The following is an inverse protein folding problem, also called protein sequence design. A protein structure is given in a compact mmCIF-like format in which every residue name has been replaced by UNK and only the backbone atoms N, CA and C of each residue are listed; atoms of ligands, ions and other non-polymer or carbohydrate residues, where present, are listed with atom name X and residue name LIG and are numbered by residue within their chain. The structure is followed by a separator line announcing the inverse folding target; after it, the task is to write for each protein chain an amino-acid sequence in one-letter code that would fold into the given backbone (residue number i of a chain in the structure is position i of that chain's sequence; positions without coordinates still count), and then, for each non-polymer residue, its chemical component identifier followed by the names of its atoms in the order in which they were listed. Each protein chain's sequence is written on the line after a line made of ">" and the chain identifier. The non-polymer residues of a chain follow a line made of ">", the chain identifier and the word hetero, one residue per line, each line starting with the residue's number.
data_IF_540287663528
#
_entry.id   IF_540287663528
#
_cell.length_a   1.000
_cell.length_b   1.000
_cell.length_c   1.000
_cell.angle_alpha   90.00
_cell.angle_beta   90.00
_cell.angle_gamma   90.00
#
_symmetry.space_group_name_H-M   'P 1'
#
loop_
_entity.id
_entity.type
_entity.pdbx_description
1 polymer ?
#
# COMPACT_ATOMS: atom_id res chain seq x y z
N UNK A 1 5.87 7.93 -34.37
CA UNK A 1 5.57 6.70 -34.83
C UNK A 1 5.46 4.97 -34.74
N UNK A 2 4.27 4.10 -34.55
CA UNK A 2 4.28 2.92 -33.89
C UNK A 2 5.50 1.80 -34.98
N UNK A 3 6.66 1.37 -34.25
CA UNK A 3 7.16 0.39 -35.29
C UNK A 3 6.53 -0.93 -35.62
N UNK A 4 7.07 -1.94 -35.73
CA UNK A 4 6.56 -3.22 -35.62
C UNK A 4 6.55 -3.82 -34.85
N UNK A 5 6.95 -3.48 -33.13
CA UNK A 5 6.45 -4.10 -31.89
C UNK A 5 5.07 -3.57 -31.89
N UNK A 6 4.03 -2.48 -32.33
CA UNK A 6 2.75 -1.83 -32.22
C UNK A 6 3.29 -0.68 -31.21
N UNK A 7 4.15 -0.54 -30.33
CA UNK A 7 4.79 0.22 -29.13
C UNK A 7 5.12 1.66 -29.37
N UNK A 8 4.71 2.84 -29.06
CA UNK A 8 5.32 4.09 -29.43
C UNK A 8 6.26 3.67 -28.33
N UNK A 9 8.09 4.01 -28.31
CA UNK A 9 8.75 3.60 -27.95
C UNK A 9 8.89 5.07 -26.84
N UNK A 10 9.13 6.13 -27.52
CA UNK A 10 9.41 7.65 -26.99
C UNK A 10 8.07 7.76 -26.09
N UNK A 11 6.86 7.48 -26.41
CA UNK A 11 5.75 7.83 -25.56
C UNK A 11 5.71 6.76 -24.59
N UNK A 12 6.11 6.19 -24.90
CA UNK A 12 5.80 5.53 -23.67
C UNK A 12 7.01 5.43 -22.59
N UNK A 13 8.38 5.67 -22.94
CA UNK A 13 9.38 5.86 -22.22
C UNK A 13 9.05 7.32 -21.00
N UNK A 14 8.25 8.31 -21.82
CA UNK A 14 8.02 9.10 -21.34
C UNK A 14 7.08 9.55 -20.18
N UNK A 15 6.35 7.97 -20.00
CA UNK A 15 5.14 8.19 -19.11
C UNK A 15 5.57 6.63 -18.14
N UNK A 16 6.64 6.58 -18.03
CA UNK A 16 7.19 5.75 -17.10
C UNK A 16 7.98 6.50 -15.69
N UNK A 17 7.57 6.59 -14.83
CA UNK A 17 8.61 7.23 -13.84
C UNK A 17 10.30 6.41 -13.76
N UNK A 18 11.10 7.98 -13.20
CA UNK A 18 11.98 7.57 -13.47
C UNK A 18 12.62 6.04 -12.99
N UNK A 19 12.36 5.78 -11.61
CA UNK A 19 13.22 4.56 -11.46
C UNK A 19 12.26 3.04 -12.53
N UNK A 20 11.77 3.13 -13.49
CA UNK A 20 11.17 2.13 -14.18
C UNK A 20 11.95 2.42 -15.50
N UNK A 21 11.53 3.55 -16.05
CA UNK A 21 12.19 4.16 -17.24
C UNK A 21 13.70 3.61 -17.36
N UNK A 22 14.91 4.31 -16.58
CA UNK A 22 16.22 4.06 -16.51
C UNK A 22 16.75 2.15 -16.65
N UNK A 23 15.93 1.52 -16.41
CA UNK A 23 16.30 0.11 -16.58
C UNK A 23 15.73 -0.60 -17.89
N UNK A 24 14.55 0.33 -18.17
CA UNK A 24 14.10 -0.32 -19.33
C UNK A 24 14.54 0.20 -20.66
N UNK A 25 15.32 1.47 -20.80
CA UNK A 25 16.09 2.18 -21.77
C UNK A 25 17.24 1.26 -21.93
N UNK A 26 18.15 0.65 -20.61
CA UNK A 26 19.27 -0.12 -20.62
C UNK A 26 19.12 -1.20 -21.16
N UNK A 27 17.74 -2.01 -21.31
CA UNK A 27 16.86 -2.78 -22.19
C UNK A 27 16.62 -3.17 -23.77
N UNK A 28 16.48 -1.78 -23.75
CA UNK A 28 15.86 -0.97 -25.07
C UNK A 28 17.32 -0.98 -26.05
N UNK A 29 18.29 -0.50 -25.44
CA UNK A 29 19.40 0.32 -26.07
C UNK A 29 20.33 -1.04 -26.08
N UNK A 30 20.02 -2.20 -24.99
CA UNK A 30 20.65 -3.40 -25.99
C UNK A 30 20.49 -3.99 -26.65
N UNK A 31 18.87 -4.35 -27.04
CA UNK A 31 18.18 -4.73 -28.16
C UNK A 31 18.53 -4.02 -29.21
N UNK A 32 19.01 -3.04 -29.40
CA UNK A 32 19.03 -2.07 -30.49
C UNK A 32 20.49 -2.73 -30.95
N UNK A 33 21.13 -3.20 -29.94
CA UNK A 33 22.99 -3.65 -30.22
C UNK A 33 22.86 -5.10 -30.24
N UNK A 34 21.96 -5.92 -30.45
CA UNK A 34 21.53 -7.19 -30.38
C UNK A 34 21.53 -7.67 -31.53
N UNK A 35 22.37 -9.12 -31.99
CA UNK A 35 21.95 -9.74 -32.98
C UNK A 35 20.54 -10.09 -33.93
N UNK A 36 19.72 -9.79 -32.50
CA UNK A 36 18.04 -10.39 -33.23
C UNK A 36 17.69 -9.72 -34.60
N UNK A 37 16.86 -10.10 -35.12
CA UNK A 37 16.17 -9.43 -36.41
C UNK A 37 15.50 -8.47 -35.87
N UNK A 38 14.76 -7.79 -36.53
CA UNK A 38 13.82 -6.46 -36.10
C UNK A 38 12.19 -7.19 -35.64
N UNK A 39 11.74 -8.65 -36.04
CA UNK A 39 10.61 -9.11 -35.86
C UNK A 39 11.51 -9.68 -34.36
N UNK A 40 11.82 -10.03 -33.98
CA UNK A 40 12.43 -10.79 -32.61
C UNK A 40 12.21 -9.49 -31.79
N UNK A 41 12.98 -8.70 -31.96
CA UNK A 41 13.31 -7.15 -31.19
C UNK A 41 11.86 -6.67 -30.97
N UNK A 42 11.38 -6.78 -31.86
CA UNK A 42 9.73 -6.12 -31.72
C UNK A 42 8.93 -7.21 -30.80
N UNK A 43 8.95 -8.32 -30.65
CA UNK A 43 8.36 -9.28 -30.09
C UNK A 43 8.90 -9.00 -28.37
N UNK A 44 9.82 -8.99 -28.19
CA UNK A 44 10.56 -8.58 -27.10
C UNK A 44 9.93 -7.53 -26.48
N UNK A 45 10.30 -6.00 -27.42
CA UNK A 45 9.14 -4.94 -26.87
C UNK A 45 8.27 -4.76 -26.81
N UNK A 46 7.67 -5.61 -26.79
CA UNK A 46 5.57 -6.16 -27.02
C UNK A 46 5.82 -6.36 -25.95
N UNK A 47 6.41 -7.94 -25.48
CA UNK A 47 6.63 -8.24 -24.08
C UNK A 47 7.06 -7.59 -22.99
N UNK A 48 8.10 -6.65 -23.33
CA UNK A 48 8.06 -5.84 -22.02
C UNK A 48 7.38 -4.70 -21.84
N UNK A 49 6.49 -4.34 -22.61
CA UNK A 49 5.37 -3.48 -22.60
C UNK A 49 4.38 -3.82 -22.21
N UNK A 50 3.69 -5.21 -21.93
CA UNK A 50 2.86 -6.09 -21.68
C UNK A 50 3.18 -5.51 -20.09
N UNK A 51 4.61 -6.03 -19.53
CA UNK A 51 4.50 -6.03 -18.28
C UNK A 51 4.68 -4.60 -17.09
N UNK A 52 5.38 -3.86 -17.97
CA UNK A 52 5.33 -2.39 -17.69
C UNK A 52 4.87 -1.55 -19.05
N UNK A 53 3.43 -1.26 -18.36
CA UNK A 53 2.74 -0.55 -18.98
C UNK A 53 2.53 1.00 -19.05
N UNK A 54 2.50 2.13 -19.59
CA UNK A 54 2.07 3.48 -19.59
C UNK A 54 1.96 3.65 -18.12
N UNK A 55 2.33 4.62 -17.62
CA UNK A 55 1.40 4.75 -16.01
C UNK A 55 1.63 3.82 -14.91
N UNK A 56 2.92 2.25 -15.18
CA UNK A 56 2.36 1.20 -14.73
C UNK A 56 2.42 1.36 -12.99
N UNK A 57 2.22 2.50 -11.84
CA UNK A 57 2.22 2.81 -10.99
C UNK A 57 0.45 2.89 -10.89
N UNK A 58 -0.71 3.59 -11.48
CA UNK A 58 -1.60 3.33 -11.80
C UNK A 58 -1.82 1.44 -12.41
N UNK A 59 -1.68 0.67 -11.99
CA UNK A 59 -1.78 -0.94 -12.33
C UNK A 59 -0.78 -1.53 -11.13
N UNK A 60 0.19 -1.13 -10.53
CA UNK A 60 0.70 -1.80 -9.47
C UNK A 60 0.34 -1.22 -8.16
N UNK A 61 0.18 -2.26 -7.39
CA UNK A 61 -0.47 -2.02 -5.76
C UNK A 61 0.91 -1.32 -4.98
N UNK A 62 2.44 -1.35 -5.03
CA UNK A 62 2.97 -1.14 -4.30
C UNK A 62 3.08 -1.23 -3.05
N UNK A 63 2.79 -2.02 -2.56
CA UNK A 63 2.84 -2.54 -1.03
C UNK A 63 4.28 -2.38 -0.68
N UNK A 64 3.48 -1.98 0.83
CA UNK A 64 4.52 -1.72 2.04
C UNK A 64 5.74 -2.69 2.46
N UNK A 65 6.63 -3.14 2.60
CA UNK A 65 7.45 -3.69 2.24
C UNK A 65 7.34 -4.55 3.53
N UNK A 66 7.03 -4.06 4.95
CA UNK A 66 6.78 -5.07 6.01
C UNK A 66 5.89 -6.14 5.69
N UNK A 67 4.53 -5.60 4.82
CA UNK A 67 3.88 -6.72 4.32
C UNK A 67 4.41 -7.72 3.15
N UNK A 68 5.08 -7.51 2.78
CA UNK A 68 5.94 -8.52 1.46
C UNK A 68 6.33 -9.73 2.34
N UNK A 69 7.08 -9.28 3.93
CA UNK A 69 7.01 -10.80 4.99
C UNK A 69 6.53 -11.14 5.86
N UNK A 70 5.12 -10.23 6.08
CA UNK A 70 4.32 -10.99 7.06
C UNK A 70 3.06 -11.62 6.43
N UNK A 71 2.84 -11.01 4.90
CA UNK A 71 1.84 -11.59 4.60
C UNK A 71 2.57 -12.86 3.11
N UNK A 72 3.90 -12.89 3.07
CA UNK A 72 4.27 -14.02 1.73
C UNK A 72 3.73 -15.53 2.36
N UNK A 73 3.50 -15.73 3.20
CA UNK A 73 2.93 -17.68 3.30
C UNK A 73 1.96 -17.42 2.98
N UNK A 74 0.71 -16.56 3.81
CA UNK A 74 -0.29 -16.72 3.35
C UNK A 74 -1.09 -16.56 1.77
N UNK A 75 -0.40 -14.95 1.30
CA UNK A 75 -0.79 -14.78 0.08
C UNK A 75 0.19 -15.31 -0.89
N UNK A 76 1.64 -15.57 -1.36
CA UNK A 76 1.81 -16.21 -2.33
C UNK A 76 2.23 -17.90 -2.38
N UNK A 77 2.25 -18.47 -1.32
CA UNK A 77 2.58 -19.76 -0.65
C UNK A 77 1.02 -20.56 -0.71
N UNK A 78 0.11 -19.83 0.21
CA UNK A 78 -1.19 -20.64 0.37
C UNK A 78 -2.62 -20.37 -0.30
N UNK A 79 -2.41 -19.07 -0.90
CA UNK A 79 -3.05 -17.99 -2.02
C UNK A 79 -4.65 -17.93 -1.11
N UNK A 80 -3.81 -17.67 0.83
CA UNK A 80 -5.19 -17.76 1.34
C UNK A 80 -5.07 -15.68 1.62
N UNK A 81 -6.00 -15.26 1.05
CA UNK A 81 -5.77 -14.17 1.23
C UNK A 81 -6.36 -13.15 2.62
N UNK A 82 -7.57 -13.60 2.79
CA UNK A 82 -8.35 -13.16 3.48
C UNK A 82 -7.34 -12.92 4.67
N UNK A 83 -6.66 -14.35 5.28
CA UNK A 83 -5.24 -14.41 6.19
C UNK A 83 -4.45 -13.56 5.87
N UNK A 84 -3.64 -13.20 4.73
CA UNK A 84 -2.67 -12.35 4.76
C UNK A 84 -3.29 -11.16 4.81
N UNK A 85 -4.33 -10.58 4.57
CA UNK A 85 -5.36 -9.25 5.23
C UNK A 85 -5.18 -9.14 6.09
N UNK A 86 -5.83 -10.01 7.18
CA UNK A 86 -5.52 -10.28 8.86
C UNK A 86 -4.42 -9.87 8.94
N UNK A 87 -3.40 -10.71 8.14
CA UNK A 87 -1.85 -10.75 9.20
C UNK A 87 -1.52 -8.98 8.53
N UNK A 88 -2.05 -8.68 7.29
CA UNK A 88 -1.40 -7.00 7.46
C UNK A 88 -2.19 -5.76 8.28
N UNK A 89 -3.28 -6.07 8.84
CA UNK A 89 -3.98 -5.38 10.35
C UNK A 89 -2.92 -5.84 11.04
N UNK A 90 -2.41 -7.17 11.56
CA UNK A 90 -1.87 -6.85 12.84
C UNK A 90 -0.48 -6.18 12.77
N UNK A 91 -0.25 -6.04 11.42
CA UNK A 91 1.44 -5.59 11.11
C UNK A 91 1.77 -3.82 11.02
N UNK A 92 0.24 -3.12 10.52
CA UNK A 92 -0.31 -2.35 11.04
C UNK A 92 -0.68 -1.81 12.82
N UNK A 93 -1.08 -2.50 13.30
CA UNK A 93 -1.24 -2.26 14.62
C UNK A 93 -0.10 -2.48 15.23
N UNK A 94 0.97 -3.79 15.26
CA UNK A 94 1.90 -3.61 15.68
C UNK A 94 2.93 -2.33 15.89
N UNK A 95 2.76 -1.93 14.13
CA UNK A 95 3.69 -0.37 13.88
C UNK A 95 2.90 0.41 14.83
N UNK A 96 1.78 0.87 15.03
CA UNK A 96 1.32 1.76 15.66
C UNK A 96 1.49 1.73 17.22
N UNK A 97 1.66 0.28 17.65
CA UNK A 97 1.78 0.24 19.13
C UNK A 97 3.48 0.67 19.02
N UNK A 98 4.46 0.18 18.36
CA UNK A 98 5.95 0.83 18.33
C UNK A 98 5.66 2.35 18.38
N UNK A 99 4.94 3.13 17.53
CA UNK A 99 5.07 4.50 17.11
C UNK A 99 4.55 5.19 18.42
N UNK A 100 3.73 4.84 19.44
CA UNK A 100 2.48 5.56 20.34
C UNK A 100 3.83 5.03 21.50
N UNK A 101 4.77 3.50 21.55
CA UNK A 101 4.70 3.08 23.35
C UNK A 101 3.81 2.62 23.62
N UNK A 102 2.70 2.75 23.15
CA UNK A 102 1.18 1.49 23.88
C UNK A 102 1.19 0.30 23.79
N UNK A 103 2.41 -0.58 24.20
CA UNK A 103 2.48 -1.77 24.36
C UNK A 103 0.95 -2.60 24.37
N UNK A 104 0.53 -2.19 26.02
CA UNK A 104 -0.80 -2.65 26.99
C UNK A 104 -1.69 -2.83 25.98
N UNK A 105 -1.98 -2.03 25.13
CA UNK A 105 -3.55 -2.08 24.23
C UNK A 105 -3.62 -2.56 22.81
N UNK A 106 -4.59 -2.97 22.09
CA UNK A 106 -4.88 -3.26 21.00
C UNK A 106 -6.47 -2.48 20.61
N UNK A 107 -6.33 -2.64 18.87
CA UNK A 107 -7.68 -2.83 18.27
C UNK A 107 -8.04 -0.83 18.70
N UNK A 108 -9.46 -0.64 18.10
CA UNK A 108 -10.21 0.34 18.26
C UNK A 108 -9.19 1.17 19.29
N UNK A 109 -9.23 0.60 20.85
CA UNK A 109 -8.75 1.76 22.13
C UNK A 109 -7.31 2.01 21.37
N UNK A 110 -6.44 1.33 20.95
CA UNK A 110 -5.36 1.78 20.45
C UNK A 110 -5.07 2.59 19.02
N UNK A 111 -5.72 2.72 18.70
CA UNK A 111 -5.99 3.88 17.59
C UNK A 111 -6.61 4.68 17.68
N UNK A 112 -7.73 5.03 18.50
CA UNK A 112 -8.32 6.20 18.67
C UNK A 112 -7.05 7.29 20.04
N UNK A 113 -6.53 6.02 20.19
CA UNK A 113 -5.16 6.79 21.66
C UNK A 113 -4.13 7.47 20.09
N UNK A 114 -3.84 6.80 19.23
CA UNK A 114 -2.80 6.99 18.47
C UNK A 114 -2.97 7.89 17.13
N UNK A 115 -4.30 8.38 16.67
CA UNK A 115 -4.42 9.21 15.79
C UNK A 115 -5.55 10.31 16.64
N UNK A 116 -5.88 11.15 15.42
CA UNK A 116 -7.04 12.17 15.74
C UNK A 116 -6.54 13.76 16.18
N UNK A 117 -7.66 14.73 15.92
CA UNK A 117 -7.05 15.84 16.44
C UNK A 117 -7.18 16.47 17.48
N UNK A 118 -7.68 15.67 18.31
CA UNK A 118 -7.24 16.23 19.82
C UNK A 118 -6.53 15.95 20.49
N UNK A 119 -6.57 14.77 20.93
CA UNK A 119 -5.81 13.91 22.38
C UNK A 119 -5.19 12.91 21.74
N UNK A 120 -5.05 12.73 20.18
CA UNK A 120 -4.14 11.95 19.94
C UNK A 120 -2.61 11.86 20.08
N UNK A 121 -1.47 10.74 20.20
CA UNK A 121 -0.33 10.55 20.53
C UNK A 121 0.59 11.26 19.04
N UNK A 122 0.07 10.76 17.92
CA UNK A 122 0.63 10.92 16.79
C UNK A 122 -0.25 12.25 16.06
N UNK A 123 0.22 12.65 15.25
CA UNK A 123 0.13 13.54 14.23
C UNK A 123 0.86 13.87 12.68
N UNK A 124 -0.03 13.44 11.97
CA UNK A 124 0.67 13.63 10.28
C UNK A 124 0.90 15.21 10.15
N UNK A 125 0.02 16.29 10.89
CA UNK A 125 0.49 17.46 10.01
C UNK A 125 0.97 18.29 11.19
N UNK A 126 0.85 20.01 11.28
CA UNK A 126 0.61 20.74 12.37
C UNK A 126 -0.89 20.72 13.53
N UNK A 127 -1.66 20.37 13.27
CA UNK A 127 -3.26 20.44 13.53
C UNK A 127 -3.50 21.20 13.94
N UNK A 128 -3.10 22.47 13.32
CA UNK A 128 -3.79 24.28 13.53
C UNK A 128 -4.67 24.46 12.43
N UNK A 129 -4.94 24.04 11.29
CA UNK A 129 -5.79 24.38 10.93
C UNK A 129 -7.02 23.45 10.72
N UNK A 130 -8.43 23.92 10.01
CA UNK A 130 -9.37 22.87 9.93
C UNK A 130 -9.37 21.77 8.42
N UNK A 131 -8.48 22.14 8.11
CA UNK A 131 -7.94 21.03 7.10
C UNK A 131 -7.04 19.86 7.62
N UNK A 132 -6.23 20.21 8.21
CA UNK A 132 -5.13 19.81 9.04
C UNK A 132 -6.05 18.80 9.80
N UNK A 133 -6.40 19.30 10.59
CA UNK A 133 -7.69 18.53 11.71
C UNK A 133 -8.17 17.75 11.17
N UNK A 134 -8.98 17.74 9.82
CA UNK A 134 -9.64 16.74 8.90
C UNK A 134 -9.09 15.51 8.69
N UNK A 135 -7.34 16.36 7.99
CA UNK A 135 -6.61 15.24 7.78
C UNK A 135 -6.24 14.17 9.45
N UNK A 136 -6.26 14.51 10.54
CA UNK A 136 -5.93 13.81 11.24
C UNK A 136 -7.25 12.76 11.55
N UNK A 137 -8.28 13.65 11.60
CA UNK A 137 -9.30 12.59 12.28
C UNK A 137 -10.00 11.70 11.04
N UNK A 138 -9.45 11.95 9.59
CA UNK A 138 -9.70 10.82 8.80
C UNK A 138 -8.73 9.83 8.59
N UNK A 139 -7.54 10.12 9.42
CA UNK A 139 -6.66 8.89 9.05
C UNK A 139 -7.05 8.23 10.24
N UNK A 140 -7.32 8.45 11.33
CA UNK A 140 -8.56 7.81 12.89
C UNK A 140 -9.88 6.81 11.84
N UNK A 141 -10.28 7.71 11.24
CA UNK A 141 -11.58 6.64 10.62
C UNK A 141 -10.97 5.75 9.93
N UNK A 142 -10.29 6.23 9.10
CA UNK A 142 -10.23 4.80 8.24
C UNK A 142 -8.95 4.21 8.72
N UNK A 143 -8.52 4.26 9.61
CA UNK A 143 -7.91 3.07 10.55
C UNK A 143 -8.59 2.51 11.48
N UNK A 144 -9.58 3.27 12.11
CA UNK A 144 -10.24 2.54 13.00
C UNK A 144 -11.82 1.36 12.19
N UNK A 145 -12.02 1.76 11.18
CA UNK A 145 -12.80 1.24 10.02
C UNK A 145 -12.11 0.45 9.56
N UNK A 146 -10.93 0.23 9.32
CA UNK A 146 -10.07 -0.95 8.88
C UNK A 146 -10.22 -2.00 9.65
N UNK A 147 -9.80 -1.68 11.20
CA UNK A 147 -9.72 -2.62 12.22
C UNK A 147 -11.21 -3.26 12.37
N UNK A 148 -12.49 -2.42 12.83
CA UNK A 148 -13.08 -2.86 13.02
C UNK A 148 -14.31 -3.59 12.22
N UNK A 149 -14.22 -3.19 10.63
CA UNK A 149 -14.80 -3.33 9.83
C UNK A 149 -14.23 -4.78 9.56
N UNK A 150 -12.89 -5.38 9.23
CA UNK A 150 -12.61 -6.56 8.61
C UNK A 150 -11.97 -6.97 9.89
N UNK A 151 -10.99 -6.73 10.28
CA UNK A 151 -10.13 -7.50 11.57
C UNK A 151 -11.05 -8.27 12.63
N UNK A 152 -11.80 -7.52 13.14
CA UNK A 152 -13.20 -7.54 14.17
C UNK A 152 -13.94 -8.92 13.67
N UNK A 153 -14.57 -8.61 13.03
CA UNK A 153 -15.46 -9.68 12.34
C UNK A 153 -14.77 -11.21 11.89
N UNK A 154 -14.02 -11.25 11.50
CA UNK A 154 -13.44 -12.26 11.45
C UNK A 154 -12.63 -13.25 12.65
N UNK A 155 -12.69 -12.18 13.82
CA UNK A 155 -12.46 -12.65 14.85
C UNK A 155 -13.78 -13.61 15.80
N UNK A 156 -15.11 -13.15 15.57
CA UNK A 156 -16.06 -13.39 15.82
C UNK A 156 -17.38 -14.21 15.16
N UNK A 157 -16.89 -14.77 13.75
CA UNK A 157 -17.23 -14.86 13.11
C UNK A 157 -16.45 -16.17 12.57
N UNK A 158 -17.28 -17.39 11.93
CA UNK A 158 -16.84 -18.41 10.91
C UNK A 158 -16.77 -18.27 9.79
N UNK A 159 -15.37 -18.52 9.47
CA UNK A 159 -14.36 -17.80 7.99
C UNK A 159 -15.51 -18.15 6.51
N UNK A 160 -16.39 -19.49 6.64
CA UNK A 160 -17.53 -19.90 6.18
C UNK A 160 -18.43 -19.02 5.56
N UNK A 161 -18.76 -17.90 6.65
CA UNK A 161 -20.01 -17.30 6.73
C UNK A 161 -19.44 -16.00 6.23
N UNK A 162 -18.14 -15.39 6.31
CA UNK A 162 -17.96 -14.45 5.45
C UNK A 162 -16.76 -14.05 4.22
N UNK A 163 -16.14 -15.74 4.05
CA UNK A 163 -15.44 -15.67 2.72
C UNK A 163 -16.13 -16.98 1.72
N UNK A 164 -16.23 -16.62 0.72
CA UNK A 164 -15.84 -15.41 -0.66
C UNK A 164 -17.41 -14.64 -0.55
N UNK A 165 -18.66 -14.95 0.38
CA UNK A 165 -19.08 -13.98 0.03
C UNK A 165 -19.60 -12.51 0.37
N UNK A 166 -18.81 -12.39 1.72
CA UNK A 166 -18.82 -10.86 2.27
C UNK A 166 -17.59 -10.57 1.81
N UNK A 167 -16.25 -11.38 2.23
CA UNK A 167 -14.99 -10.69 1.75
C UNK A 167 -14.34 -12.14 0.16
N UNK A 168 -14.32 -11.26 -0.63
CA UNK A 168 -13.84 -11.99 -1.12
C UNK A 168 -12.36 -11.80 -1.51
N UNK A 169 -11.05 -12.29 -2.73
CA UNK A 169 -9.68 -12.28 -2.70
C UNK A 169 -9.48 -11.15 -3.24
N UNK A 170 -10.77 -10.24 -3.84
CA UNK A 170 -10.10 -9.12 -4.56
C UNK A 170 -10.61 -7.57 -3.61
N UNK A 171 -11.54 -8.50 -2.62
CA UNK A 171 -11.92 -7.53 -1.35
C UNK A 171 -10.82 -7.50 -0.04
N UNK A 172 -9.54 -8.52 0.08
CA UNK A 172 -8.56 -8.78 0.79
C UNK A 172 -7.38 -7.98 0.03
N UNK A 173 -7.29 -8.37 -1.27
CA UNK A 173 -6.11 -7.26 -2.14
C UNK A 173 -6.24 -6.32 -1.77
N UNK A 174 -7.28 -5.24 -1.65
CA UNK A 174 -8.03 -3.73 -1.67
C UNK A 174 -7.79 -3.80 -0.20
N UNK A 175 -7.64 -4.33 0.83
CA UNK A 175 -7.77 -4.17 1.93
C UNK A 175 -6.33 -4.09 2.03
N UNK A 176 -5.09 -4.89 1.76
CA UNK A 176 -3.95 -5.23 2.17
C UNK A 176 -3.37 -3.74 1.58
N UNK A 177 -3.89 -2.76 0.30
CA UNK A 177 -3.54 -2.12 -0.55
C UNK A 177 -3.78 -0.53 0.79
N UNK A 178 -5.08 -0.84 1.07
CA UNK A 178 -5.14 0.51 1.94
C UNK A 178 -4.46 0.42 3.43
N UNK A 179 -4.45 -1.07 3.88
CA UNK A 179 -2.98 -1.42 5.03
C UNK A 179 -1.94 -1.02 4.76
N UNK A 180 -1.18 -0.79 3.69
CA UNK A 180 -0.08 -0.55 3.05
C UNK A 180 -0.02 1.21 3.14
N UNK A 181 -1.19 1.62 2.59
CA UNK A 181 -1.51 3.08 2.82
C UNK A 181 -1.20 3.62 4.41
N UNK A 182 -2.03 3.01 4.97
CA UNK A 182 -2.07 3.49 6.75
C UNK A 182 -0.54 3.27 7.19
N UNK A 183 0.06 1.91 7.08
CA UNK A 183 1.75 1.83 6.98
C UNK A 183 2.83 3.48 7.26
N UNK A 184 2.30 3.69 5.64
CA UNK A 184 3.29 5.28 5.19
C UNK A 184 2.93 5.94 6.05
N UNK A 185 1.54 6.26 6.58
CA UNK A 185 1.26 7.61 7.05
C UNK A 185 1.81 7.32 8.52
N UNK A 186 1.99 6.29 9.46
CA UNK A 186 2.26 6.34 10.31
C UNK A 186 3.73 6.56 10.33
N UNK A 187 4.08 6.34 9.64
CA UNK A 187 5.78 6.37 9.27
C UNK A 187 6.00 7.74 9.02
N UNK A 188 5.20 8.74 8.63
CA UNK A 188 5.01 10.28 8.33
C UNK A 188 4.65 10.54 9.82
N UNK A 189 4.39 10.58 10.47
CA UNK A 189 3.89 10.88 12.08
C UNK A 189 4.81 11.53 12.81
N UNK A 190 4.62 12.53 13.57
CA UNK A 190 5.40 12.90 14.50
C UNK A 190 4.62 12.57 15.71
N UNK A 191 5.43 12.39 16.73
CA UNK A 191 4.72 13.06 18.19
C UNK A 191 4.12 13.66 18.67
N UNK A 192 2.80 14.41 19.00
CA UNK A 192 2.10 15.79 19.47
C UNK A 192 3.51 15.74 20.93
N UNK A 193 3.83 17.14 20.46
CA UNK A 193 4.30 18.03 21.67
C UNK A 193 3.43 18.17 22.73
N UNK A 194 3.57 17.78 24.35
CA UNK A 194 3.02 18.43 24.99
C UNK A 194 2.45 19.62 25.28
N UNK A 195 1.36 19.90 24.91
CA UNK A 195 0.82 21.20 25.27
C UNK A 195 1.30 21.82 26.85
N UNK A 196 2.44 22.78 26.84
CA UNK A 196 2.40 23.47 28.20
C UNK A 196 1.30 24.08 28.58
N UNK A 197 0.45 24.12 29.50
CA UNK A 197 -0.60 24.84 30.33
C UNK A 197 0.44 25.59 30.63
N UNK A 198 0.47 26.83 30.68
CA UNK A 198 0.90 28.04 30.98
C UNK A 198 -0.18 27.95 32.16
N UNK A 199 0.22 28.03 33.37
CA UNK A 199 -0.83 27.74 34.65
C UNK A 199 -1.22 29.48 34.95
#
# INVERSE_FOLDING_TARGET
>A
MKGESGVDIENWKNKLPEKEREPVEVILNRLEDSELTNKEQAEVISALHSIIPEYPYYHWRHLHQDLHTACNDFYNEKKDYLSAAIEAVKVFENKVQKQTGLHSIDGRELIEQAFGSKNSILLLTNNKTKAEQNLEDGLEQLACGTWTGFRNPVQHELRANLSPSIFNDKDALDLISLVSYLLRKVEQTKKRSKVVSSK
#
